data_IF_686896143449
#
_entry.id   IF_686896143449
#
_cell.length_a   1.000
_cell.length_b   1.000
_cell.length_c   1.000
_cell.angle_alpha   90.00
_cell.angle_beta   90.00
_cell.angle_gamma   90.00
#
_symmetry.space_group_name_H-M   'P 1'
#
loop_
_entity.id
_entity.type
_entity.pdbx_description
1 polymer ?
#
# COMPACT_ATOMS: atom_id res chain seq x y z
N UNK A 1 -0.61 14.86 18.79
CA UNK A 1 0.66 14.95 17.56
C UNK A 1 0.79 13.72 16.75
N UNK A 2 1.08 13.17 17.56
CA UNK A 2 1.65 11.57 16.81
C UNK A 2 0.89 10.87 15.82
N UNK A 3 -0.25 10.74 16.38
CA UNK A 3 -1.42 9.64 15.56
C UNK A 3 -2.02 10.85 14.42
N UNK A 4 -1.70 11.65 14.20
CA UNK A 4 -2.12 12.91 12.83
C UNK A 4 -1.01 12.66 11.88
N UNK A 5 0.29 12.70 12.56
CA UNK A 5 1.41 12.75 11.30
C UNK A 5 1.54 11.57 11.25
N UNK A 6 1.42 10.03 11.68
CA UNK A 6 1.26 8.90 11.60
C UNK A 6 0.31 8.58 10.54
N UNK A 7 -0.75 9.18 10.37
CA UNK A 7 -1.51 9.13 9.56
C UNK A 7 -1.77 10.20 8.23
N UNK A 8 -0.83 11.10 8.09
CA UNK A 8 -0.45 11.80 6.64
C UNK A 8 0.11 10.93 6.38
N UNK A 9 1.94 10.66 7.26
CA UNK A 9 2.68 9.45 6.92
C UNK A 9 2.47 8.63 5.85
N UNK A 10 1.26 7.52 6.42
CA UNK A 10 0.46 6.34 5.72
C UNK A 10 -0.36 6.83 4.34
N UNK A 11 -0.47 8.15 4.46
CA UNK A 11 -1.47 8.38 3.78
C UNK A 11 -0.73 9.07 2.24
N UNK A 12 0.33 9.52 2.33
CA UNK A 12 1.25 9.86 1.56
C UNK A 12 2.00 8.63 1.06
N UNK A 13 2.20 7.29 2.02
CA UNK A 13 3.03 6.05 1.49
C UNK A 13 2.35 5.55 0.85
N UNK A 14 0.93 5.29 0.97
CA UNK A 14 0.27 4.15 0.38
C UNK A 14 -0.44 5.21 -1.12
N UNK A 15 -0.30 6.39 -1.24
CA UNK A 15 -0.56 7.34 -2.22
C UNK A 15 0.43 7.21 -3.17
N UNK A 16 1.85 7.68 -3.07
CA UNK A 16 3.14 6.96 -3.35
C UNK A 16 3.55 6.10 -4.32
N UNK A 17 2.88 4.82 -3.03
CA UNK A 17 2.92 3.21 -3.83
C UNK A 17 1.93 3.32 -4.72
N UNK A 18 0.80 3.81 -5.13
CA UNK A 18 -0.16 3.81 -6.07
C UNK A 18 0.30 4.68 -7.40
N UNK A 19 0.96 5.74 -6.98
CA UNK A 19 1.64 6.72 -8.12
C UNK A 19 2.48 5.93 -8.70
N UNK A 20 4.12 5.48 -8.16
CA UNK A 20 4.57 4.24 -8.39
C UNK A 20 4.40 3.75 -9.57
N UNK A 21 3.17 3.07 -9.14
CA UNK A 21 2.56 1.56 -10.21
C UNK A 21 1.48 2.82 -11.32
N UNK A 22 1.42 3.60 -11.20
CA UNK A 22 0.36 4.29 -12.03
C UNK A 22 2.27 4.99 -13.24
N UNK A 23 3.16 5.61 -12.73
CA UNK A 23 4.08 5.52 -13.36
C UNK A 23 4.88 4.35 -14.46
N UNK A 24 5.28 3.19 -13.26
CA UNK A 24 5.37 1.96 -14.15
C UNK A 24 4.49 1.24 -15.23
N UNK A 25 3.37 1.63 -15.24
CA UNK A 25 2.22 1.41 -15.72
C UNK A 25 2.23 1.79 -17.55
N UNK A 26 2.31 3.56 -17.12
CA UNK A 26 2.78 4.16 -18.52
C UNK A 26 4.01 3.80 -18.57
N UNK A 27 5.16 4.01 -18.60
CA UNK A 27 6.35 3.40 -18.75
C UNK A 27 6.47 2.26 -19.53
N UNK A 28 5.90 0.90 -18.54
CA UNK A 28 6.14 -0.08 -19.63
C UNK A 28 4.66 -0.89 -19.19
N UNK A 29 4.30 -1.75 -18.26
CA UNK A 29 3.59 -2.25 -17.53
C UNK A 29 2.12 -2.40 -18.59
N UNK A 30 1.58 -1.30 -19.46
CA UNK A 30 0.42 -1.44 -20.02
C UNK A 30 0.72 -2.32 -21.38
N UNK A 31 2.14 -2.21 -21.75
CA UNK A 31 2.25 -3.49 -22.81
C UNK A 31 2.08 -5.37 -22.11
N UNK A 32 1.97 -5.00 -20.93
CA UNK A 32 1.97 -6.74 -20.48
C UNK A 32 0.49 -6.40 -19.91
N UNK A 33 0.10 -7.94 -20.80
CA UNK A 33 -1.40 -8.08 -20.30
C UNK A 33 -2.13 -8.11 -19.18
N UNK A 34 -2.54 -9.25 -18.80
CA UNK A 34 -2.82 -8.98 -17.12
C UNK A 34 -2.67 -7.87 -15.79
N UNK A 35 -1.51 -8.55 -15.83
CA UNK A 35 -0.74 -7.73 -15.30
C UNK A 35 -0.62 -6.43 -15.50
N UNK A 36 -0.79 -5.69 -16.66
CA UNK A 36 -0.96 -4.37 -17.11
C UNK A 36 -1.98 -3.75 -16.60
N UNK A 37 -3.12 -4.57 -16.94
CA UNK A 37 -4.63 -3.97 -15.88
C UNK A 37 -4.25 -3.93 -14.17
N UNK A 38 -3.80 -4.90 -13.87
CA UNK A 38 -3.77 -5.20 -12.51
C UNK A 38 -2.71 -4.05 -11.94
N UNK A 39 -1.80 -3.41 -12.74
CA UNK A 39 -1.09 -2.79 -11.90
C UNK A 39 -1.73 -1.15 -12.35
N UNK A 40 -2.72 -0.63 -13.24
CA UNK A 40 -3.60 0.52 -12.95
C UNK A 40 -4.25 0.02 -12.27
N UNK A 41 -5.21 -0.88 -12.00
CA UNK A 41 -6.21 -1.13 -10.99
C UNK A 41 -5.32 -1.15 -9.34
N UNK A 42 -4.32 -1.76 -9.50
CA UNK A 42 -3.36 -1.20 -8.05
C UNK A 42 -2.97 -0.14 -7.69
N UNK A 43 -2.74 0.88 -8.59
CA UNK A 43 -2.61 2.16 -8.52
C UNK A 43 -3.95 2.85 -8.50
N UNK A 44 -5.12 2.80 -8.71
CA UNK A 44 -6.27 3.07 -8.82
C UNK A 44 -6.42 3.05 -6.90
N UNK A 45 -6.61 1.82 -6.42
CA UNK A 45 -6.92 1.71 -4.87
C UNK A 45 -5.75 2.23 -4.09
N UNK A 46 -4.36 2.27 -4.61
CA UNK A 46 -3.55 3.14 -4.04
C UNK A 46 -3.86 4.72 -3.80
N UNK A 47 -3.98 5.02 -4.59
CA UNK A 47 -4.26 6.79 -4.94
C UNK A 47 -5.84 6.54 -3.81
N UNK A 48 -7.38 6.11 -4.18
CA UNK A 48 -8.01 6.05 -3.38
C UNK A 48 -7.93 5.85 -1.58
N UNK A 49 -7.41 5.05 -1.31
CA UNK A 49 -6.77 4.30 0.02
C UNK A 49 -6.00 5.42 0.61
N UNK A 50 -5.01 6.18 -0.05
CA UNK A 50 -4.27 7.26 0.30
C UNK A 50 -5.01 8.70 0.70
N UNK A 51 -5.76 8.89 -0.09
CA UNK A 51 -7.04 9.92 -0.19
C UNK A 51 -8.08 9.71 1.01
N UNK A 52 -8.48 8.38 1.26
CA UNK A 52 -9.34 8.38 1.86
C UNK A 52 -8.37 7.86 3.79
N UNK A 53 -7.07 8.00 3.80
CA UNK A 53 -7.35 8.28 4.85
C UNK A 53 -7.05 9.16 6.04
N UNK A 54 -7.39 10.19 4.75
CA UNK A 54 -7.26 11.69 5.78
C UNK A 54 -8.72 12.22 6.20
N UNK A 55 -9.41 12.34 5.96
CA UNK A 55 -11.11 12.15 6.26
C UNK A 55 -11.60 12.23 7.90
N UNK A 56 -11.15 10.77 8.31
CA UNK A 56 -11.45 9.92 9.30
C UNK A 56 -10.57 8.90 9.94
N UNK A 57 -10.55 8.87 11.44
CA UNK A 57 -10.10 8.27 11.88
C UNK A 57 -10.46 6.65 11.65
N UNK A 58 -10.85 5.98 10.55
CA UNK A 58 -10.90 4.66 10.22
C UNK A 58 -10.07 3.68 9.98
N UNK A 59 -10.51 2.78 11.60
CA UNK A 59 -9.39 1.11 11.02
C UNK A 59 -10.00 0.37 10.16
N UNK A 60 -10.88 0.56 9.45
CA UNK A 60 -11.57 -0.44 8.30
C UNK A 60 -10.40 0.56 6.99
N UNK A 61 -10.06 1.39 6.93
CA UNK A 61 -9.02 2.34 6.27
C UNK A 61 -7.64 2.00 6.44
N UNK A 62 -7.56 2.03 7.63
CA UNK A 62 -6.11 1.61 8.31
C UNK A 62 -5.76 0.29 7.64
N UNK A 63 -6.47 -0.76 8.42
CA UNK A 63 -6.46 -2.16 7.68
C UNK A 63 -6.46 -2.65 6.30
N UNK A 64 -6.87 -1.91 4.79
CA UNK A 64 -7.37 -1.58 4.09
C UNK A 64 -6.08 -1.37 3.30
N UNK A 65 -5.66 0.17 3.95
CA UNK A 65 -4.33 0.45 3.51
C UNK A 65 -3.05 -0.39 3.69
N UNK A 66 -2.94 -1.34 5.05
CA UNK A 66 -2.13 -2.27 5.36
C UNK A 66 -2.20 -3.24 4.60
N UNK A 67 -3.67 -4.25 3.90
CA UNK A 67 -3.90 -5.08 3.17
C UNK A 67 -3.22 -4.32 1.85
N UNK A 68 -3.34 -3.91 1.45
CA UNK A 68 -2.89 -3.44 -0.31
C UNK A 68 -1.48 -3.13 0.02
N UNK A 69 -0.53 -2.77 0.98
CA UNK A 69 0.74 -2.68 1.00
C UNK A 69 1.42 -3.86 0.88
N UNK A 70 0.57 -5.55 1.73
CA UNK A 70 1.30 -5.89 2.10
C UNK A 70 0.93 -6.79 0.86
N UNK A 71 -0.54 -7.17 0.51
CA UNK A 71 -0.82 -7.79 -0.88
C UNK A 71 0.17 -7.49 -2.34
N UNK A 72 0.52 -6.31 -1.71
CA UNK A 72 1.64 -6.00 -3.48
C UNK A 72 2.94 -6.69 -3.35
N UNK A 73 2.96 -6.05 -1.99
CA UNK A 73 4.61 -6.68 -1.43
C UNK A 73 4.52 -8.54 -2.03
N UNK A 74 3.44 -9.08 -1.59
CA UNK A 74 3.38 -10.36 -1.87
C UNK A 74 3.02 -10.71 -3.08
N UNK A 75 2.33 -9.71 -3.87
CA UNK A 75 2.29 -10.14 -5.55
C UNK A 75 3.54 -10.05 -5.83
N UNK A 76 4.89 -9.44 -5.48
CA UNK A 76 5.79 -8.68 -6.34
C UNK A 76 6.87 -9.80 -6.09
N UNK A 77 6.71 -10.64 -4.71
CA UNK A 77 7.64 -11.53 -4.33
C UNK A 77 7.00 -13.37 -4.89
N UNK A 78 5.58 -13.42 -5.59
CA UNK A 78 5.07 -14.01 -6.33
C UNK A 78 5.65 -14.12 -7.89
N UNK A 79 5.74 -12.94 -7.73
CA UNK A 79 6.36 -12.59 -9.97
C UNK A 79 7.65 -12.82 -9.85
N UNK A 80 8.20 -12.34 -8.91
CA UNK A 80 9.73 -12.89 -8.98
C UNK A 80 10.16 -14.17 -9.14
N UNK A 81 9.50 -14.82 -8.49
CA UNK A 81 10.10 -16.75 -7.80
C UNK A 81 9.42 -17.87 -8.83
N UNK A 82 7.92 -17.07 -9.10
CA UNK A 82 7.70 -17.97 -9.92
C UNK A 82 6.43 -17.61 -10.85
N UNK A 83 6.47 -16.17 -10.99
CA UNK A 83 5.73 -15.45 -12.08
C UNK A 83 4.61 -14.86 -12.01
N UNK A 84 3.30 -14.56 -12.83
CA UNK A 84 2.61 -14.13 -12.64
C UNK A 84 2.08 -13.91 -14.03
N UNK A 85 0.51 -14.24 -14.45
CA UNK A 85 0.04 -14.49 -15.45
C UNK A 85 1.21 -14.81 -16.59
N UNK A 86 2.23 -15.02 -16.97
CA UNK A 86 3.43 -15.38 -17.97
C UNK A 86 4.13 -14.36 -17.88
N UNK A 87 4.57 -13.55 -17.03
CA UNK A 87 4.96 -12.33 -16.82
C UNK A 87 6.11 -12.86 -15.60
N UNK A 88 7.68 -12.93 -15.69
CA UNK A 88 8.41 -12.95 -14.69
C UNK A 88 9.13 -11.94 -14.01
N UNK A 89 8.91 -11.33 -13.16
CA UNK A 89 9.88 -10.07 -12.56
C UNK A 89 11.11 -10.26 -12.22
N UNK A 90 11.92 -9.09 -11.83
CA UNK A 90 13.16 -9.20 -11.58
C UNK A 90 13.47 -8.97 -10.24
N UNK A 91 13.91 -9.59 -9.32
CA UNK A 91 14.18 -9.12 -8.06
C UNK A 91 14.49 -7.80 -7.58
N UNK A 92 15.50 -7.29 -8.67
CA UNK A 92 16.52 -6.14 -8.32
C UNK A 92 16.01 -5.14 -9.19
N UNK A 93 16.33 -3.72 -8.84
CA UNK A 93 16.13 -2.99 -9.50
C UNK A 93 15.56 -1.81 -9.30
N UNK A 94 15.93 -0.28 -10.05
CA UNK A 94 15.68 1.05 -8.87
C UNK A 94 14.23 1.18 -8.72
N UNK A 95 13.48 0.43 -10.23
CA UNK A 95 11.74 0.97 -9.71
C UNK A 95 11.61 -0.22 -8.66
N UNK A 96 12.33 -1.29 -8.55
CA UNK A 96 11.68 -2.47 -7.91
C UNK A 96 11.97 -2.32 -6.26
N UNK A 97 13.20 -1.44 -5.94
CA UNK A 97 13.66 -0.96 -4.81
C UNK A 97 13.13 0.19 -4.21
N UNK A 98 12.71 1.14 -5.24
CA UNK A 98 11.94 2.04 -4.94
C UNK A 98 10.39 1.86 -4.14
N UNK A 99 9.88 0.79 -4.97
CA UNK A 99 8.48 0.60 -4.74
C UNK A 99 8.53 -0.81 -3.77
N UNK A 100 9.08 -1.26 -3.64
CA UNK A 100 9.36 -2.19 -2.14
C UNK A 100 9.58 -1.68 -1.09
N UNK A 101 10.68 -0.32 -1.10
CA UNK A 101 10.90 0.39 0.19
C UNK A 101 9.45 1.05 0.22
N UNK A 102 9.05 1.90 -0.61
CA UNK A 102 7.67 2.74 -0.03
C UNK A 102 6.38 1.40 0.72
N UNK A 103 6.55 0.85 -0.08
CA UNK A 103 5.31 -0.52 0.08
C UNK A 103 5.76 -0.86 1.48
N UNK A 104 6.70 -1.46 1.96
CA UNK A 104 7.37 -1.58 3.57
C UNK A 104 6.70 -0.32 4.27
N UNK A 105 7.35 0.65 3.82
CA UNK A 105 7.06 1.83 4.64
C UNK A 105 5.71 1.91 4.57
N UNK A 106 4.66 1.94 4.06
CA UNK A 106 3.42 1.75 3.82
C UNK A 106 2.60 1.20 4.84
N UNK A 107 3.03 -0.33 4.54
CA UNK A 107 2.76 -1.51 5.40
C UNK A 107 2.88 -1.44 7.09
N UNK A 108 4.29 -1.13 7.43
CA UNK A 108 4.47 -0.13 8.74
C UNK A 108 3.92 0.88 9.26
N UNK A 109 3.91 1.78 8.77
CA UNK A 109 2.65 3.18 8.68
C UNK A 109 1.59 2.22 9.46
N UNK A 110 0.42 2.21 8.22
CA UNK A 110 -0.76 1.55 8.43
C UNK A 110 -0.91 0.41 9.66
N UNK A 111 0.15 -0.53 9.82
CA UNK A 111 -0.15 -1.12 11.04
C UNK A 111 0.34 -0.52 11.96
N UNK A 112 0.95 0.31 12.21
CA UNK A 112 0.74 1.20 13.83
C UNK A 112 -0.34 1.80 14.24
N UNK A 113 -0.89 2.59 12.47
CA UNK A 113 -2.27 3.24 12.83
C UNK A 113 -3.16 2.42 13.27
N UNK A 114 -3.33 1.29 12.92
CA UNK A 114 -4.58 0.45 13.22
C UNK A 114 -3.69 -0.45 15.01
N UNK A 115 -3.09 -0.64 15.25
CA UNK A 115 -2.53 -0.83 16.53
C UNK A 115 -2.90 0.13 17.43
N UNK A 116 -2.94 1.38 17.09
CA UNK A 116 -3.09 2.97 17.78
C UNK A 116 -4.32 3.34 18.03
N UNK A 117 -4.94 2.55 17.13
CA UNK A 117 -6.61 2.83 16.84
C UNK A 117 -7.51 1.35 17.59
N UNK A 118 -6.76 0.39 17.67
CA UNK A 118 -7.78 -0.31 18.60
C UNK A 118 -7.18 -0.29 20.01
N UNK A 119 -5.97 0.10 20.59
CA UNK A 119 -5.40 1.08 22.06
C UNK A 119 -6.56 2.11 22.09
N UNK A 120 -6.90 2.83 21.42
CA UNK A 120 -7.85 4.03 21.56
C UNK A 120 -9.10 3.63 21.78
N UNK A 121 -9.75 2.37 21.59
CA UNK A 121 -10.89 1.88 21.46
C UNK A 121 -11.33 1.23 23.07
N UNK A 122 -9.71 0.84 23.25
CA UNK A 122 -10.17 -0.80 24.59
C UNK A 122 -10.34 0.45 25.50
N UNK A 123 -9.53 2.06 25.50
CA UNK A 123 -9.44 2.57 26.73
C UNK A 123 -10.86 3.41 26.90
N UNK A 124 -11.83 3.47 26.02
CA UNK A 124 -12.86 3.80 25.97
C UNK A 124 -13.86 3.24 26.33
N UNK A 125 -13.96 1.50 26.32
CA UNK A 125 -14.50 0.57 26.41
C UNK A 125 -14.13 0.38 28.58
N UNK A 126 -13.33 0.71 28.87
CA UNK A 126 -13.02 0.40 30.78
C UNK A 126 -13.47 1.37 31.11
N UNK A 127 -14.03 2.81 31.01
CA UNK A 127 -14.63 3.99 31.42
C UNK A 127 -15.65 3.27 32.10
N UNK A 128 -16.05 3.37 32.95
CA UNK A 128 -17.47 2.94 33.91
C UNK A 128 -18.29 4.26 34.04
#
# INVERSE_FOLDING_TARGET
MSVVFGRIAAALLVAAAGAIHLYLWFDYFHRVHTVGVLFLVNAAVGLVLGAALLPRRSVVVSAAAGGYAVTTLAAFVVSTRWGLFGYRERFWGSWQEAAGAVELAAALAASLLVGASAKARRAVSCEP
#
